data_IF_211945029434
#
_entry.id   IF_211945029434
#
_cell.length_a   1.000
_cell.length_b   1.000
_cell.length_c   1.000
_cell.angle_alpha   90.00
_cell.angle_beta   90.00
_cell.angle_gamma   90.00
#
_symmetry.space_group_name_H-M   'P 1'
#
loop_
_entity.id
_entity.type
_entity.pdbx_description
1 polymer ?
#
# COMPACT_ATOMS: atom_id res chain seq x y z
N UNK A 1 27.20 90.19 -7.42
CA UNK A 1 27.83 90.61 -5.97
C UNK A 1 26.79 90.42 -5.17
N UNK A 2 27.12 89.25 -4.34
CA UNK A 2 26.48 88.73 -2.80
C UNK A 2 25.45 87.82 -3.25
N UNK A 3 25.37 86.67 -2.91
CA UNK A 3 25.74 85.90 -1.87
C UNK A 3 24.93 85.90 -0.53
N UNK A 4 24.42 83.84 -0.59
CA UNK A 4 23.46 83.25 -0.02
C UNK A 4 22.29 83.76 1.23
N UNK A 5 21.23 83.20 1.54
CA UNK A 5 21.34 81.77 2.08
C UNK A 5 19.61 82.03 2.14
N UNK A 6 19.39 80.52 1.62
CA UNK A 6 19.17 79.72 2.43
C UNK A 6 17.46 79.02 2.69
N UNK A 7 17.32 77.95 2.78
CA UNK A 7 15.95 77.23 2.96
C UNK A 7 15.31 76.24 2.38
N UNK A 8 16.33 74.86 3.16
CA UNK A 8 15.52 73.95 2.43
C UNK A 8 14.05 73.63 3.56
N UNK A 9 13.34 73.36 2.50
CA UNK A 9 11.60 72.80 2.84
C UNK A 9 11.65 71.65 1.81
N UNK A 10 11.93 70.75 2.57
CA UNK A 10 11.81 68.90 2.45
C UNK A 10 10.50 68.81 2.17
N UNK A 11 9.68 68.66 0.49
CA UNK A 11 8.68 68.24 0.41
C UNK A 11 8.52 67.10 0.43
N UNK A 12 7.91 66.76 1.39
CA UNK A 12 7.33 65.11 1.56
C UNK A 12 6.44 64.44 0.30
N UNK A 13 7.26 63.67 -0.92
CA UNK A 13 6.58 63.03 -1.97
C UNK A 13 6.28 61.98 -1.45
N UNK A 14 5.18 61.78 -1.06
CA UNK A 14 4.60 60.21 -0.68
C UNK A 14 4.52 59.66 -1.93
N UNK A 15 5.77 59.31 -1.96
CA UNK A 15 5.07 58.09 -2.96
C UNK A 15 4.43 57.03 -2.34
N UNK A 16 3.28 56.97 -2.70
CA UNK A 16 2.27 55.10 -2.42
C UNK A 16 3.43 54.46 -3.22
N UNK A 17 4.44 53.71 -2.84
CA UNK A 17 4.46 52.20 -2.72
C UNK A 17 3.03 51.63 -2.79
N UNK A 18 2.16 51.55 -3.85
CA UNK A 18 1.49 50.28 -4.07
C UNK A 18 2.23 49.04 -4.31
N UNK A 19 2.28 48.50 -2.76
CA UNK A 19 2.77 47.08 -2.42
C UNK A 19 2.32 46.64 -3.62
N UNK A 20 3.27 45.70 -4.39
CA UNK A 20 3.00 44.80 -5.35
C UNK A 20 1.92 43.77 -4.63
N UNK A 21 0.27 43.97 -5.16
CA UNK A 21 -0.54 43.00 -4.45
C UNK A 21 0.00 41.69 -4.76
N UNK A 22 0.67 41.20 -3.36
CA UNK A 22 0.81 40.01 -3.43
C UNK A 22 -0.57 39.44 -3.45
N UNK A 23 -0.50 38.63 -4.95
CA UNK A 23 -1.21 37.64 -5.45
C UNK A 23 -1.93 36.67 -4.80
N UNK A 24 -2.15 36.08 -3.90
CA UNK A 24 -2.03 34.76 -2.92
C UNK A 24 -1.68 34.13 -4.18
N UNK A 25 -0.60 33.48 -3.77
CA UNK A 25 -0.32 32.15 -4.49
C UNK A 25 -1.35 31.52 -3.50
N UNK A 26 -2.94 31.00 -4.60
CA UNK A 26 -3.58 29.87 -4.40
C UNK A 26 -2.49 29.08 -4.67
N UNK A 27 -1.99 28.25 -3.55
CA UNK A 27 -1.72 27.11 -3.43
C UNK A 27 -2.29 26.27 -4.42
N UNK A 28 -1.87 26.04 -5.56
CA UNK A 28 -2.37 25.33 -7.33
C UNK A 28 -1.61 23.79 -6.78
N UNK A 29 -2.84 23.17 -6.40
CA UNK A 29 -2.40 21.42 -5.60
C UNK A 29 -1.41 20.80 -7.26
N UNK A 30 -0.87 19.80 -7.03
CA UNK A 30 -0.14 19.07 -7.45
C UNK A 30 -0.53 19.19 -8.35
N UNK A 31 0.11 19.12 -9.81
CA UNK A 31 -0.90 18.94 -11.24
C UNK A 31 -1.19 17.44 -11.47
N UNK A 32 -2.23 17.53 -11.93
CA UNK A 32 -2.73 16.09 -12.01
C UNK A 32 -2.22 15.33 -13.41
N UNK A 33 -2.01 14.00 -13.68
CA UNK A 33 -2.46 13.70 -15.23
C UNK A 33 -3.31 13.21 -15.61
N UNK A 34 -3.03 12.02 -16.77
CA UNK A 34 -4.63 11.50 -17.78
C UNK A 34 -4.86 10.79 -16.83
N UNK A 35 -4.45 10.18 -15.52
CA UNK A 35 -5.33 8.84 -14.82
C UNK A 35 -5.50 9.55 -13.50
N UNK A 36 -5.54 11.03 -13.32
CA UNK A 36 -6.29 12.02 -12.18
C UNK A 36 -5.27 11.45 -11.07
N UNK A 37 -4.00 11.89 -11.25
CA UNK A 37 -2.92 10.83 -9.64
C UNK A 37 -1.84 12.11 -10.11
N UNK A 38 -1.17 13.03 -8.91
CA UNK A 38 -0.41 13.70 -9.16
C UNK A 38 0.95 12.86 -9.80
N UNK A 39 1.18 13.96 -10.36
CA UNK A 39 2.64 13.67 -11.32
C UNK A 39 4.09 14.11 -10.57
N UNK A 40 4.09 14.68 -9.84
CA UNK A 40 5.38 14.30 -8.52
C UNK A 40 4.92 14.63 -7.36
N UNK A 41 5.89 14.51 -6.76
CA UNK A 41 5.93 14.49 -5.48
C UNK A 41 5.48 16.22 -4.71
N UNK A 42 4.31 16.24 -4.08
CA UNK A 42 4.11 17.46 -3.46
C UNK A 42 5.25 17.85 -2.46
N UNK A 43 5.65 18.90 -3.14
CA UNK A 43 6.57 19.79 -2.13
C UNK A 43 5.96 19.87 -0.85
N UNK A 44 6.79 20.86 0.18
CA UNK A 44 6.37 20.83 1.24
C UNK A 44 5.31 21.96 1.32
N UNK A 45 4.08 21.89 1.99
CA UNK A 45 2.71 21.92 2.70
C UNK A 45 2.89 22.56 3.98
N UNK A 46 3.00 23.96 4.03
CA UNK A 46 2.59 24.84 5.66
C UNK A 46 1.47 23.81 6.13
N UNK A 47 1.60 22.83 7.38
CA UNK A 47 1.05 22.57 8.20
C UNK A 47 0.12 22.97 8.93
N UNK A 48 -1.43 23.28 8.84
CA UNK A 48 -1.95 23.67 9.81
C UNK A 48 -3.75 22.68 10.75
N UNK A 49 -3.70 23.16 11.93
CA UNK A 49 -4.61 22.15 11.96
C UNK A 49 -5.91 22.94 12.02
N UNK A 50 -6.29 23.33 11.31
CA UNK A 50 -7.92 24.34 11.25
C UNK A 50 -8.72 23.41 11.43
N UNK A 51 -9.98 24.07 12.17
CA UNK A 51 -11.03 23.18 12.45
C UNK A 51 -11.95 23.09 10.92
N UNK A 52 -12.51 22.39 11.02
CA UNK A 52 -13.88 21.76 10.18
C UNK A 52 -13.18 20.49 9.26
N UNK A 53 -14.02 20.25 8.05
CA UNK A 53 -13.95 19.06 7.61
C UNK A 53 -12.65 18.83 6.80
N UNK A 54 -11.84 17.72 6.59
CA UNK A 54 -10.57 17.59 5.80
C UNK A 54 -10.82 17.95 4.21
N UNK A 55 -11.59 17.34 3.32
CA UNK A 55 -12.58 17.66 2.41
C UNK A 55 -13.65 18.40 2.31
N UNK A 56 -14.10 18.46 1.14
CA UNK A 56 -15.67 19.18 0.99
C UNK A 56 -16.24 18.08 0.62
N UNK A 57 -17.22 17.65 1.45
CA UNK A 57 -18.10 16.68 1.00
C UNK A 57 -19.37 16.17 -0.07
N UNK A 58 -19.99 17.42 -0.33
CA UNK A 58 -20.82 17.79 -1.48
C UNK A 58 -20.14 17.81 -2.77
N UNK A 59 -21.09 17.16 -3.76
CA UNK A 59 -20.64 16.80 -5.38
C UNK A 59 -19.55 15.72 -5.55
N UNK A 60 -19.06 15.55 -4.64
CA UNK A 60 -17.74 13.96 -4.66
C UNK A 60 -18.51 12.94 -5.07
N UNK A 61 -17.91 12.84 -6.59
CA UNK A 61 -18.34 11.96 -7.33
C UNK A 61 -16.86 10.48 -7.56
N UNK A 62 -16.02 11.05 -7.19
CA UNK A 62 -14.69 9.52 -7.31
C UNK A 62 -13.63 9.89 -6.46
N UNK A 63 -13.04 9.33 -5.86
CA UNK A 63 -11.82 9.42 -4.90
C UNK A 63 -10.99 7.92 -5.72
N UNK A 64 -9.54 8.84 -5.57
CA UNK A 64 -8.42 8.45 -6.64
C UNK A 64 -7.29 7.71 -5.64
N UNK A 65 -7.00 6.75 -5.11
CA UNK A 65 -6.07 6.24 -4.34
C UNK A 65 -4.37 5.90 -5.44
N UNK A 66 -3.64 7.14 -5.11
CA UNK A 66 -2.57 7.58 -5.77
C UNK A 66 -1.02 7.13 -5.07
N UNK A 67 -0.37 6.39 -5.76
CA UNK A 67 0.86 5.74 -5.69
C UNK A 67 1.73 6.19 -6.47
N UNK A 68 2.45 7.35 -5.97
CA UNK A 68 4.06 7.87 -6.76
C UNK A 68 4.92 7.41 -6.51
N UNK A 69 5.82 6.38 -7.39
CA UNK A 69 7.04 6.36 -6.95
C UNK A 69 8.11 7.55 -6.58
N UNK A 70 9.10 7.12 -5.41
CA UNK A 70 10.26 8.07 -5.06
C UNK A 70 11.45 7.91 -5.45
N UNK A 71 12.11 9.00 -6.36
CA UNK A 71 13.07 9.00 -6.33
C UNK A 71 14.31 8.74 -5.39
N UNK A 72 14.09 7.94 -4.46
CA UNK A 72 15.06 7.98 -3.34
C UNK A 72 15.70 7.25 -3.40
N UNK A 73 16.67 7.59 -3.51
CA UNK A 73 18.78 6.88 -3.82
C UNK A 73 19.19 5.50 -3.36
N UNK A 74 19.61 4.51 -4.54
CA UNK A 74 20.68 3.79 -3.99
C UNK A 74 21.29 3.08 -2.36
N UNK A 75 19.86 2.79 -1.57
CA UNK A 75 20.77 1.59 -0.32
C UNK A 75 19.68 0.32 -0.44
N UNK A 76 19.39 0.08 -1.06
CA UNK A 76 19.17 -1.57 -1.22
C UNK A 76 19.36 -1.68 -2.26
N UNK A 77 20.76 -2.43 -2.84
CA UNK A 77 21.16 -3.21 -3.25
C UNK A 77 20.43 -4.62 -3.98
N UNK A 78 19.78 -4.54 -4.71
CA UNK A 78 18.52 -5.75 -5.03
C UNK A 78 17.03 -5.20 -4.70
N UNK A 79 16.75 -4.03 -4.91
CA UNK A 79 15.53 -3.80 -5.21
C UNK A 79 14.67 -4.08 -6.55
N UNK A 80 14.19 -5.03 -6.60
CA UNK A 80 13.11 -5.81 -7.39
C UNK A 80 12.30 -4.53 -8.67
N UNK A 81 12.84 -4.70 -9.56
CA UNK A 81 12.05 -3.45 -10.60
C UNK A 81 10.27 -3.51 -10.01
N UNK A 82 10.26 -2.52 -9.17
CA UNK A 82 8.66 -2.40 -8.80
C UNK A 82 7.75 -2.24 -10.26
N UNK A 83 6.63 -3.50 -10.50
CA UNK A 83 5.63 -3.29 -10.95
C UNK A 83 4.96 -1.38 -10.91
N UNK A 84 4.68 -1.11 -11.67
CA UNK A 84 3.98 0.19 -11.86
C UNK A 84 2.77 -0.40 -10.42
N UNK A 85 1.98 -0.18 -9.73
CA UNK A 85 0.97 -0.19 -9.01
C UNK A 85 -0.11 0.70 -9.42
N UNK A 86 -1.43 0.36 -10.08
CA UNK A 86 -2.53 0.38 -11.01
C UNK A 86 -2.97 1.40 -10.12
N UNK A 87 -3.43 2.70 -10.75
CA UNK A 87 -4.15 3.63 -10.24
C UNK A 87 -5.44 3.01 -9.77
N UNK A 88 -5.82 3.00 -8.35
CA UNK A 88 -7.16 2.53 -8.34
C UNK A 88 -8.01 3.98 -7.81
N UNK A 89 -9.61 3.25 -8.19
CA UNK A 89 -10.56 4.77 -8.24
C UNK A 89 -11.70 3.83 -7.78
N UNK A 90 -12.50 4.81 -6.93
CA UNK A 90 -13.26 4.30 -5.85
C UNK A 90 -14.60 5.38 -6.71
N UNK A 91 -15.75 5.08 -7.43
CA UNK A 91 -16.51 5.59 -7.80
C UNK A 91 -17.91 5.20 -7.59
N UNK A 92 -18.16 3.88 -6.44
CA UNK A 92 -19.08 3.80 -5.16
C UNK A 92 -18.91 3.95 -4.18
N UNK A 93 -19.86 4.37 -3.01
CA UNK A 93 -19.15 4.43 -1.55
C UNK A 93 -18.42 5.84 -1.61
N UNK A 94 -18.68 6.78 -2.73
CA UNK A 94 -17.47 7.56 -2.45
C UNK A 94 -17.92 8.76 -1.38
N UNK A 95 -19.11 8.82 -1.20
CA UNK A 95 -19.47 9.60 0.35
C UNK A 95 -18.93 8.92 1.47
N UNK A 96 -19.25 7.55 1.68
CA UNK A 96 -18.51 6.80 2.87
C UNK A 96 -16.96 7.52 2.82
N UNK A 97 -16.15 6.75 1.87
CA UNK A 97 -15.22 7.13 1.49
C UNK A 97 -14.59 8.49 2.10
N UNK A 98 -15.44 10.11 1.55
CA UNK A 98 -15.23 11.20 1.39
C UNK A 98 -15.44 11.06 3.77
N UNK A 99 -16.96 10.56 4.05
CA UNK A 99 -16.89 10.63 5.55
C UNK A 99 -15.47 10.15 6.22
N UNK A 100 -15.22 9.01 5.73
CA UNK A 100 -13.42 8.66 6.34
C UNK A 100 -12.58 9.32 6.42
N UNK A 101 -12.32 10.07 4.90
CA UNK A 101 -11.10 10.91 5.33
C UNK A 101 -11.58 12.15 6.22
N UNK A 102 -13.06 12.58 6.68
CA UNK A 102 -13.50 13.35 7.17
C UNK A 102 -13.36 13.38 8.62
N UNK A 103 -13.58 11.99 8.84
CA UNK A 103 -13.77 11.43 10.51
C UNK A 103 -12.26 11.32 10.95
N UNK A 104 -11.15 11.23 10.06
CA UNK A 104 -9.73 11.28 10.83
C UNK A 104 -9.59 12.35 12.14
N UNK A 105 -9.30 11.99 12.97
CA UNK A 105 -8.96 12.60 14.22
C UNK A 105 -8.21 13.79 14.13
N UNK A 106 -8.36 14.95 14.62
CA UNK A 106 -7.33 16.08 14.99
C UNK A 106 -6.69 15.88 16.05
N UNK A 107 -5.45 16.89 15.73
CA UNK A 107 -4.46 16.59 16.88
C UNK A 107 -5.14 16.32 18.34
N UNK A 108 -5.93 17.75 19.09
CA UNK A 108 -6.65 17.38 20.22
C UNK A 108 -7.52 16.16 20.44
N UNK A 109 -8.20 15.23 19.24
CA UNK A 109 -8.86 14.59 20.02
C UNK A 109 -8.09 12.84 19.92
N UNK A 110 -6.77 13.03 19.53
CA UNK A 110 -5.59 11.88 19.66
C UNK A 110 -5.36 12.25 20.88
N UNK A 111 -4.38 13.37 21.13
CA UNK A 111 -3.63 13.71 21.89
C UNK A 111 -5.07 13.67 23.51
N UNK A 112 -6.19 14.08 23.81
CA UNK A 112 -6.94 13.01 24.86
C UNK A 112 -7.50 11.82 25.14
N UNK A 113 -7.33 11.29 23.97
CA UNK A 113 -7.33 9.81 24.18
C UNK A 113 -6.43 9.15 24.57
N UNK A 114 -5.37 9.25 24.15
CA UNK A 114 -3.76 9.51 24.64
C UNK A 114 -3.45 9.81 25.84
N UNK A 115 -4.10 10.50 26.43
CA UNK A 115 -4.13 11.09 27.88
C UNK A 115 -4.64 10.20 28.88
N UNK A 116 -6.35 10.01 28.15
CA UNK A 116 -7.23 9.10 28.83
C UNK A 116 -6.72 7.51 29.07
N UNK A 117 -5.76 7.23 28.07
CA UNK A 117 -5.29 6.17 27.78
C UNK A 117 -3.81 5.91 28.91
N UNK A 118 -3.37 6.32 29.01
CA UNK A 118 -2.28 6.81 30.07
C UNK A 118 -2.10 7.08 31.46
N UNK A 119 -3.11 7.80 31.76
CA UNK A 119 -3.90 7.82 33.02
C UNK A 119 -4.27 6.74 33.64
N UNK A 120 -5.31 5.88 32.76
CA UNK A 120 -5.95 4.83 33.22
C UNK A 120 -4.36 3.81 33.47
N UNK A 121 -3.46 4.28 33.48
CA UNK A 121 -2.21 3.44 33.43
C UNK A 121 -1.55 3.90 34.52
N UNK A 122 -2.18 5.07 34.91
CA UNK A 122 -1.26 6.21 36.50
C UNK A 122 -0.20 6.80 35.81
N UNK A 123 -0.17 7.10 34.65
CA UNK A 123 0.72 7.71 33.79
C UNK A 123 0.25 9.25 33.78
N UNK A 124 1.28 10.46 33.98
CA UNK A 124 0.61 11.78 33.88
C UNK A 124 1.55 12.04 32.81
N UNK A 125 0.83 12.44 30.93
CA UNK A 125 1.46 13.22 30.00
C UNK A 125 1.59 14.68 30.19
N UNK A 126 2.54 15.54 29.66
CA UNK A 126 2.91 16.75 29.15
C UNK A 126 1.57 17.42 28.81
N UNK A 127 1.97 18.74 28.92
CA UNK A 127 1.15 19.58 27.94
C UNK A 127 1.02 19.10 26.87
N UNK A 128 2.17 19.46 25.92
CA UNK A 128 2.33 19.42 24.78
C UNK A 128 2.81 17.53 24.57
N UNK A 129 2.48 16.83 23.58
CA UNK A 129 2.81 15.33 22.75
C UNK A 129 3.32 15.36 22.24
N UNK A 130 3.29 16.55 21.19
CA UNK A 130 4.58 16.70 19.67
C UNK A 130 3.98 15.69 19.10
N UNK A 131 2.48 15.32 18.59
CA UNK A 131 2.09 14.26 17.90
C UNK A 131 2.30 14.47 16.37
N UNK A 132 3.14 13.76 15.74
CA UNK A 132 3.26 14.11 14.28
C UNK A 132 4.48 14.91 13.98
N UNK A 133 4.88 15.68 15.33
CA UNK A 133 5.92 16.12 15.10
C UNK A 133 7.18 15.15 14.92
N UNK A 134 7.40 14.52 15.89
CA UNK A 134 8.01 13.33 15.75
C UNK A 134 7.91 12.22 15.22
N UNK A 135 8.40 12.32 13.75
CA UNK A 135 7.90 11.01 13.31
C UNK A 135 9.30 10.23 12.73
N UNK A 136 9.20 8.67 12.94
CA UNK A 136 10.05 7.90 12.93
C UNK A 136 10.53 7.88 11.71
N UNK A 137 11.75 7.96 11.45
CA UNK A 137 12.24 8.87 9.71
C UNK A 137 11.75 6.80 8.86
N UNK A 138 11.32 6.40 8.61
CA UNK A 138 10.66 5.34 7.48
C UNK A 138 10.71 5.61 6.02
N UNK A 139 11.50 5.22 5.48
CA UNK A 139 12.20 5.55 3.94
C UNK A 139 11.18 4.80 3.64
N UNK A 140 9.73 5.30 2.91
CA UNK A 140 8.43 4.95 2.14
C UNK A 140 9.31 4.48 0.47
N UNK A 141 9.36 3.63 -0.21
CA UNK A 141 9.70 4.07 -1.84
C UNK A 141 8.37 4.51 -2.48
N UNK A 142 7.61 4.77 -2.06
CA UNK A 142 6.67 5.53 -2.79
C UNK A 142 6.04 6.80 -1.71
N UNK A 143 5.20 8.11 -2.30
CA UNK A 143 4.64 9.04 -1.71
C UNK A 143 2.97 8.08 -2.24
N UNK A 144 2.02 8.33 -1.23
CA UNK A 144 0.52 8.00 -0.97
C UNK A 144 0.08 9.49 -1.02
N UNK A 145 -1.11 9.54 -2.14
CA UNK A 145 -2.23 10.43 -1.71
C UNK A 145 -3.88 9.86 -2.06
N UNK A 146 -4.58 10.87 -2.10
CA UNK A 146 -5.92 10.71 -2.22
C UNK A 146 -6.42 11.86 -3.07
N UNK A 147 -7.03 11.55 -4.63
CA UNK A 147 -7.53 12.67 -4.92
C UNK A 147 -9.18 12.38 -4.99
N UNK A 148 -9.83 13.61 -4.50
CA UNK A 148 -11.11 13.45 -4.53
C UNK A 148 -11.80 14.42 -5.79
N UNK A 149 -12.20 13.52 -6.81
CA UNK A 149 -13.05 14.37 -7.62
C UNK A 149 -14.53 15.26 -7.81
N UNK A 150 -14.63 16.38 -8.09
CA UNK A 150 -15.71 16.56 -7.81
C UNK A 150 -16.87 16.94 -8.97
N UNK A 151 -18.02 16.61 -9.55
CA UNK A 151 -18.83 16.83 -10.55
C UNK A 151 -19.39 17.83 -11.15
N UNK A 152 -19.30 18.90 -10.20
CA UNK A 152 -19.71 20.16 -10.83
C UNK A 152 -18.47 20.89 -11.21
N UNK A 153 -17.31 20.88 -11.66
CA UNK A 153 -16.53 20.84 -11.95
C UNK A 153 -15.56 22.22 -11.24
N UNK A 154 -15.67 21.82 -10.23
CA UNK A 154 -14.99 22.54 -9.20
C UNK A 154 -13.49 21.66 -9.07
N UNK A 155 -12.13 21.93 -8.58
CA UNK A 155 -10.84 21.62 -8.71
C UNK A 155 -10.63 19.95 -7.52
N UNK A 156 -10.35 19.35 -8.27
CA UNK A 156 -10.07 18.32 -7.38
C UNK A 156 -9.54 18.30 -5.93
N UNK A 157 -9.72 17.81 -4.76
CA UNK A 157 -8.94 18.06 -3.12
C UNK A 157 -8.36 17.21 -3.48
N UNK A 158 -6.57 17.20 -3.43
CA UNK A 158 -5.45 16.15 -3.31
C UNK A 158 -5.14 16.73 -1.88
N UNK A 159 -5.48 15.02 -1.24
CA UNK A 159 -4.77 15.01 0.22
C UNK A 159 -4.04 14.07 0.18
N UNK A 160 -3.09 14.54 0.93
CA UNK A 160 -1.34 14.32 0.56
C UNK A 160 -1.23 13.33 2.40
N UNK A 161 -1.07 11.58 2.18
CA UNK A 161 -0.46 11.13 3.15
C UNK A 161 1.24 11.11 3.69
N UNK A 162 1.29 11.49 4.50
CA UNK A 162 2.44 11.06 5.39
C UNK A 162 2.21 10.03 6.00
N UNK A 163 2.83 8.53 5.22
CA UNK A 163 3.01 7.49 6.04
C UNK A 163 4.03 7.70 7.10
N UNK A 164 4.80 8.49 7.40
CA UNK A 164 6.17 8.45 8.29
C UNK A 164 5.57 9.51 9.70
N UNK A 165 4.68 10.37 9.48
CA UNK A 165 3.83 11.15 10.34
C UNK A 165 2.50 10.52 11.11
N UNK A 166 1.70 9.41 10.08
CA UNK A 166 0.53 8.87 9.93
C UNK A 166 -0.21 10.22 10.20
N UNK A 167 -0.05 11.10 8.73
CA UNK A 167 -1.04 11.89 8.59
C UNK A 167 -1.43 11.93 7.57
N UNK A 168 -2.62 12.93 7.55
CA UNK A 168 -3.57 13.16 6.09
C UNK A 168 -3.73 14.93 6.10
N UNK A 169 -3.11 15.38 4.84
CA UNK A 169 -3.19 16.60 4.74
C UNK A 169 -3.98 17.13 3.32
N UNK A 170 -4.90 18.15 3.73
CA UNK A 170 -5.40 19.22 2.72
C UNK A 170 -5.42 20.29 2.77
N UNK A 171 -4.72 21.22 2.03
CA UNK A 171 -4.83 23.13 2.44
C UNK A 171 -4.02 23.14 3.44
N UNK A 172 -4.59 23.93 4.44
CA UNK A 172 -4.65 24.06 5.95
C UNK A 172 -5.15 23.40 7.36
N UNK A 173 -5.25 21.99 6.73
CA UNK A 173 -6.00 20.86 7.95
C UNK A 173 -5.37 19.90 7.75
N UNK A 174 -4.86 19.32 8.69
CA UNK A 174 -4.01 17.91 9.04
C UNK A 174 -4.68 17.34 9.99
N UNK A 175 -5.16 15.82 9.59
CA UNK A 175 -5.62 14.58 10.38
C UNK A 175 -4.79 13.49 10.44
N UNK A 176 -5.06 13.25 11.53
CA UNK A 176 -4.07 11.93 12.23
C UNK A 176 -4.66 10.70 11.89
N UNK A 177 -3.71 9.48 10.65
CA UNK A 177 -4.68 8.23 11.00
C UNK A 177 -4.12 8.27 8.99
N UNK A 178 -4.14 6.78 8.75
CA UNK A 178 -4.10 6.14 7.55
C UNK A 178 -5.35 5.57 6.70
N UNK A 179 -5.70 6.71 5.86
CA UNK A 179 -7.10 6.36 5.06
C UNK A 179 -6.70 5.52 4.24
N UNK A 180 -5.93 4.72 3.98
CA UNK A 180 -5.65 3.47 2.94
C UNK A 180 -6.38 2.31 3.27
N UNK A 181 -6.48 1.36 4.66
CA UNK A 181 -7.56 0.35 4.94
C UNK A 181 -8.67 0.67 4.40
N UNK A 182 -9.60 1.84 4.91
CA UNK A 182 -10.87 2.39 4.51
C UNK A 182 -11.27 2.42 3.07
N UNK A 183 -9.87 3.05 2.56
CA UNK A 183 -10.27 2.91 0.95
C UNK A 183 -10.04 1.46 0.64
N UNK A 184 -9.06 0.83 0.72
CA UNK A 184 -9.10 -0.50 0.29
C UNK A 184 -10.26 -1.12 0.48
N UNK A 185 -10.78 -1.25 1.36
CA UNK A 185 -11.70 -1.77 1.92
C UNK A 185 -13.14 -1.54 1.40
N UNK A 186 -13.34 -0.25 0.14
CA UNK A 186 -14.21 0.41 -0.25
C UNK A 186 -14.18 -0.05 -1.97
N UNK A 187 -13.10 0.53 -1.91
CA UNK A 187 -12.04 -0.55 -3.44
C UNK A 187 -12.80 -2.34 -3.60
N UNK A 188 -12.36 -2.73 -3.12
CA UNK A 188 -12.93 -4.34 -3.27
C UNK A 188 -13.89 -4.86 -2.52
N UNK A 189 -14.76 -3.98 -1.68
CA UNK A 189 -16.31 -4.20 -2.38
C UNK A 189 -16.84 -3.86 -3.20
N UNK A 190 -16.34 -2.59 -4.22
CA UNK A 190 -16.85 -1.91 -5.71
C UNK A 190 -16.09 -3.32 -6.43
N UNK A 191 -15.02 -3.95 -6.44
CA UNK A 191 -14.49 -4.94 -7.12
C UNK A 191 -15.81 -5.82 -7.18
N UNK A 192 -16.16 -6.41 -5.65
CA UNK A 192 -17.04 -8.07 -5.65
C UNK A 192 -18.55 -7.78 -7.18
N UNK A 193 -18.19 -6.29 -6.97
CA UNK A 193 -19.64 -5.83 -8.24
C UNK A 193 -19.40 -5.86 -9.02
N UNK A 194 -18.29 -5.68 -9.81
CA UNK A 194 -17.53 -5.37 -11.10
C UNK A 194 -16.36 -6.08 -11.43
N UNK A 195 -16.23 -7.30 -11.29
CA UNK A 195 -14.67 -7.73 -11.30
C UNK A 195 -13.89 -7.39 -12.74
N UNK A 196 -12.78 -7.08 -12.40
CA UNK A 196 -11.90 -6.99 -13.47
C UNK A 196 -11.54 -8.30 -13.99
N UNK A 197 -11.37 -9.06 -15.06
CA UNK A 197 -11.14 -10.42 -15.29
C UNK A 197 -9.63 -10.08 -15.51
N UNK A 198 -8.79 -10.89 -14.82
CA UNK A 198 -7.18 -11.21 -14.88
C UNK A 198 -6.46 -12.19 -15.86
N UNK A 199 -5.89 -11.58 -16.51
CA UNK A 199 -5.07 -12.30 -17.35
C UNK A 199 -3.84 -13.32 -16.99
N UNK A 200 -4.10 -14.34 -16.63
CA UNK A 200 -3.39 -15.42 -16.23
C UNK A 200 -2.12 -16.26 -16.99
N UNK A 201 -0.64 -15.57 -17.01
CA UNK A 201 -0.14 -16.41 -18.20
C UNK A 201 -0.45 -17.62 -17.82
N UNK A 202 -0.30 -18.72 -18.78
CA UNK A 202 -0.36 -20.28 -18.56
C UNK A 202 0.96 -20.32 -17.79
N UNK A 203 0.92 -21.73 -17.64
CA UNK A 203 2.68 -22.34 -17.13
C UNK A 203 3.49 -22.47 -17.95
N UNK A 204 4.37 -22.06 -17.68
CA UNK A 204 5.81 -22.01 -18.54
C UNK A 204 5.98 -24.39 -18.63
N UNK A 205 6.72 -24.76 -20.27
CA UNK A 205 6.99 -25.80 -19.58
C UNK A 205 8.49 -26.22 -19.28
N UNK A 206 9.10 -25.17 -19.09
CA UNK A 206 10.17 -24.85 -18.12
C UNK A 206 10.56 -24.04 -17.38
N UNK A 207 11.38 -24.26 -16.11
CA UNK A 207 11.51 -22.78 -15.39
C UNK A 207 13.24 -23.63 -14.59
N UNK A 208 13.88 -22.45 -14.82
CA UNK A 208 15.55 -22.59 -14.48
C UNK A 208 15.07 -23.21 -12.97
N UNK A 209 16.04 -24.15 -12.87
CA UNK A 209 15.75 -24.29 -11.20
C UNK A 209 16.54 -23.19 -10.22
N UNK A 210 17.31 -22.47 -11.11
CA UNK A 210 18.75 -21.79 -10.44
C UNK A 210 17.13 -19.77 -9.88
N UNK A 211 16.57 -19.88 -11.21
CA UNK A 211 15.25 -18.69 -10.30
C UNK A 211 14.55 -19.05 -9.43
N UNK A 212 14.46 -20.42 -8.92
CA UNK A 212 13.47 -21.03 -7.54
C UNK A 212 14.38 -20.77 -6.38
N UNK A 213 15.50 -20.82 -6.76
CA UNK A 213 16.57 -20.43 -5.24
C UNK A 213 16.18 -19.22 -4.50
N UNK A 214 15.69 -19.71 -3.22
CA UNK A 214 15.18 -18.50 -2.27
C UNK A 214 16.37 -18.34 -1.49
N UNK A 215 17.38 -18.52 -1.86
CA UNK A 215 18.49 -17.61 -0.97
C UNK A 215 18.87 -16.43 -1.76
N UNK A 216 18.49 -16.36 -3.02
CA UNK A 216 18.68 -15.22 -3.85
C UNK A 216 17.55 -14.20 -4.07
N UNK A 217 17.91 -12.96 -4.21
CA UNK A 217 16.57 -11.81 -4.36
C UNK A 217 16.26 -12.00 -5.42
N UNK A 218 16.21 -12.33 -6.44
CA UNK A 218 15.69 -13.33 -7.74
C UNK A 218 14.54 -14.12 -7.65
N UNK A 219 14.56 -15.00 -6.08
CA UNK A 219 13.75 -16.43 -5.82
C UNK A 219 12.15 -16.18 -5.12
N UNK A 220 12.17 -14.97 -5.20
CA UNK A 220 10.67 -14.51 -4.36
C UNK A 220 9.70 -15.03 -5.54
N UNK A 221 8.50 -15.01 -5.04
CA UNK A 221 7.64 -15.57 -5.80
C UNK A 221 6.96 -14.17 -6.15
N UNK A 222 6.57 -14.19 -7.40
CA UNK A 222 5.74 -12.65 -8.01
C UNK A 222 4.51 -12.14 -6.88
N UNK A 223 4.16 -11.09 -6.95
CA UNK A 223 3.27 -10.66 -5.79
C UNK A 223 2.60 -9.79 -6.20
N UNK A 224 1.92 -9.25 -7.39
CA UNK A 224 1.60 -7.66 -7.20
C UNK A 224 0.34 -7.69 -6.25
N UNK A 225 -0.63 -8.33 -5.47
CA UNK A 225 -1.53 -8.38 -4.93
C UNK A 225 -1.22 -7.42 -3.26
N UNK A 226 -0.10 -7.60 -3.34
CA UNK A 226 0.70 -6.81 -2.14
C UNK A 226 -0.37 -5.79 -1.55
N UNK A 227 0.17 -4.36 -2.68
CA UNK A 227 -0.03 -3.46 -3.00
C UNK A 227 -1.97 -3.34 -2.49
N UNK A 228 -2.82 -4.02 -2.66
CA UNK A 228 -4.10 -4.07 -2.27
C UNK A 228 -4.39 -4.83 -0.52
N UNK A 229 -3.58 -5.29 0.26
CA UNK A 229 -3.44 -5.82 1.33
C UNK A 229 -4.06 -5.04 2.88
N UNK A 230 -3.07 -3.34 2.37
CA UNK A 230 -3.62 -2.59 3.18
C UNK A 230 -2.13 -2.74 4.38
N UNK A 231 -2.10 -1.56 5.13
CA UNK A 231 -1.08 -1.85 6.47
C UNK A 231 -2.02 -3.06 7.58
N UNK A 232 -1.17 -3.85 7.68
CA UNK A 232 -1.62 -4.98 8.68
C UNK A 232 -1.55 -6.24 8.03
N UNK A 233 -1.28 -6.59 6.69
CA UNK A 233 -1.06 -7.92 6.59
C UNK A 233 -1.96 -9.42 6.42
N UNK A 234 -2.59 -9.24 7.42
CA UNK A 234 -3.37 -10.95 7.97
C UNK A 234 -3.62 -11.94 6.94
N UNK A 235 -4.14 -10.85 5.78
CA UNK A 235 -4.65 -11.70 4.70
C UNK A 235 -3.72 -12.18 3.25
N UNK A 236 -3.48 -12.85 2.80
CA UNK A 236 -2.71 -12.66 1.56
C UNK A 236 -3.36 -12.52 0.43
N UNK A 237 -4.35 -12.87 0.43
CA UNK A 237 -5.48 -12.78 -1.02
C UNK A 237 -6.82 -11.93 -0.75
N UNK A 238 -6.74 -10.66 -0.30
CA UNK A 238 -7.89 -9.82 0.37
C UNK A 238 -9.34 -9.95 -0.18
N UNK A 239 -8.76 -9.84 -1.49
CA UNK A 239 -9.84 -9.70 -3.01
C UNK A 239 -10.26 -11.24 -3.58
N UNK A 240 -11.47 -11.07 -3.69
CA UNK A 240 -11.89 -11.86 -4.93
C UNK A 240 -10.91 -12.25 -5.74
N UNK A 241 -11.21 -13.84 -6.18
CA UNK A 241 -10.31 -14.11 -7.21
C UNK A 241 -10.95 -14.47 -8.92
N UNK A 242 -10.39 -13.96 -9.58
CA UNK A 242 -11.00 -13.56 -10.82
C UNK A 242 -10.17 -15.25 -11.75
N UNK A 243 -9.33 -15.57 -11.91
CA UNK A 243 -8.77 -16.45 -12.39
C UNK A 243 -7.68 -17.18 -11.38
N UNK A 244 -7.58 -18.16 -11.65
CA UNK A 244 -6.45 -19.62 -10.83
C UNK A 244 -6.25 -20.29 -11.87
N UNK A 245 -4.39 -20.97 -11.94
CA UNK A 245 -4.06 -22.34 -12.66
C UNK A 245 -3.12 -22.42 -11.60
N UNK A 246 -2.88 -23.80 -11.88
CA UNK A 246 -1.77 -24.67 -10.91
C UNK A 246 -1.01 -25.60 -11.54
N UNK A 247 0.34 -25.48 -11.66
CA UNK A 247 1.14 -26.25 -12.24
C UNK A 247 1.95 -26.96 -10.98
N UNK A 248 2.24 -28.57 -11.94
CA UNK A 248 3.55 -29.39 -11.13
C UNK A 248 4.51 -29.64 -12.10
N UNK A 249 5.71 -29.21 -11.40
CA UNK A 249 6.85 -29.44 -12.05
C UNK A 249 7.71 -30.43 -11.40
N UNK A 250 8.57 -31.11 -12.11
CA UNK A 250 9.58 -31.94 -11.59
C UNK A 250 11.11 -31.45 -11.95
N UNK A 251 11.93 -31.38 -11.18
CA UNK A 251 13.32 -31.64 -11.70
C UNK A 251 13.83 -32.57 -12.34
N UNK A 252 14.30 -32.19 -13.42
CA UNK A 252 15.52 -32.71 -14.30
C UNK A 252 16.26 -32.11 -14.89
N UNK A 253 17.99 -32.59 -14.00
CA UNK A 253 18.82 -31.85 -14.28
C UNK A 253 18.89 -30.29 -13.87
N UNK A 254 19.14 -29.13 -14.28
CA UNK A 254 18.73 -27.75 -14.15
C UNK A 254 17.58 -27.13 -14.10
N UNK A 255 17.03 -27.94 -14.54
CA UNK A 255 15.34 -27.74 -15.05
C UNK A 255 14.33 -28.11 -14.19
N UNK A 256 13.39 -27.42 -13.83
CA UNK A 256 11.87 -27.81 -13.30
C UNK A 256 10.88 -27.84 -14.40
N UNK A 257 10.90 -29.14 -14.86
CA UNK A 257 9.82 -29.42 -15.63
C UNK A 257 8.42 -29.50 -15.50
N UNK A 258 7.35 -28.90 -16.52
CA UNK A 258 6.04 -29.21 -16.17
C UNK A 258 5.46 -30.47 -16.75
N UNK A 259 5.08 -31.37 -15.64
CA UNK A 259 4.25 -32.19 -15.60
C UNK A 259 2.96 -32.37 -15.92
N UNK A 260 2.11 -31.60 -14.89
CA UNK A 260 0.86 -31.28 -15.17
C UNK A 260 0.54 -29.62 -15.22
N UNK A 261 -0.43 -29.29 -15.58
CA UNK A 261 -1.32 -27.92 -15.26
C UNK A 261 -2.53 -28.21 -15.60
N UNK A 262 -3.54 -27.24 -14.28
CA UNK A 262 -4.58 -27.34 -14.44
C UNK A 262 -5.28 -25.69 -15.03
N UNK A 263 -6.35 -25.46 -15.38
CA UNK A 263 -6.85 -24.40 -15.15
C UNK A 263 -8.00 -24.29 -14.43
N UNK A 264 -8.28 -23.70 -13.21
CA UNK A 264 -9.27 -23.79 -12.69
C UNK A 264 -10.40 -23.11 -12.79
N UNK A 265 -11.58 -23.77 -13.60
CA UNK A 265 -12.97 -22.93 -13.85
C UNK A 265 -13.49 -22.73 -12.83
N UNK A 266 -13.92 -23.11 -11.57
CA UNK A 266 -14.43 -22.69 -10.80
C UNK A 266 -14.29 -22.68 -8.95
N UNK A 267 -15.22 -22.54 -8.65
CA UNK A 267 -14.55 -22.02 -6.82
C UNK A 267 -13.97 -21.72 -6.39
N UNK A 268 -13.82 -20.68 -7.08
CA UNK A 268 -12.33 -20.09 -6.45
C UNK A 268 -12.47 -18.88 -5.69
N UNK A 269 -13.18 -18.96 -4.58
CA UNK A 269 -13.67 -18.77 -3.42
C UNK A 269 -13.00 -19.66 -2.14
N UNK A 270 -13.28 -20.82 -2.65
CA UNK A 270 -12.91 -21.70 -1.90
C UNK A 270 -11.34 -22.12 -2.31
N UNK A 271 -10.43 -21.65 -3.29
CA UNK A 271 -8.99 -21.91 -3.45
C UNK A 271 -8.56 -20.61 -2.80
N UNK A 272 -9.10 -19.39 -3.32
CA UNK A 272 -9.20 -18.49 -2.39
C UNK A 272 -8.78 -18.64 -0.64
N UNK A 273 -9.56 -19.45 -0.19
CA UNK A 273 -9.85 -20.08 1.32
C UNK A 273 -8.38 -20.62 1.43
N UNK A 274 -7.95 -21.55 0.90
CA UNK A 274 -7.13 -22.61 1.25
C UNK A 274 -5.76 -21.76 0.82
N UNK A 275 -5.45 -21.49 0.11
CA UNK A 275 -4.88 -20.03 -0.08
C UNK A 275 -3.97 -19.17 1.06
N UNK A 276 -5.09 -18.50 1.84
CA UNK A 276 -5.12 -17.51 2.58
C UNK A 276 -4.62 -18.34 4.05
N UNK A 277 -5.54 -19.52 4.09
CA UNK A 277 -4.75 -20.36 5.42
C UNK A 277 -3.64 -21.21 5.26
N UNK A 278 -3.39 -21.62 4.21
CA UNK A 278 -1.81 -22.25 4.05
C UNK A 278 -0.51 -21.06 4.30
N UNK A 279 -1.29 -19.86 3.61
CA UNK A 279 -0.06 -18.56 3.89
C UNK A 279 -0.24 -17.76 5.26
N UNK A 280 -1.18 -18.24 6.46
CA UNK A 280 -1.57 -17.56 7.43
C UNK A 280 -0.05 -17.79 8.39
N UNK A 281 0.31 -16.96 8.85
CA UNK A 281 0.82 -17.12 10.88
C UNK A 281 0.35 -17.75 11.11
N UNK A 282 0.99 -19.25 11.82
CA UNK A 282 0.26 -19.28 12.99
C UNK A 282 1.28 -19.09 14.65
N UNK A 283 0.55 -18.36 15.59
CA UNK A 283 1.19 -17.85 16.10
C UNK A 283 1.08 -18.65 17.42
N UNK A 284 1.93 -18.45 18.33
CA UNK A 284 1.46 -18.62 20.10
C UNK A 284 1.91 -17.65 21.10
N UNK A 285 1.29 -16.83 21.70
CA UNK A 285 1.62 -15.91 22.74
C UNK A 285 2.39 -16.61 23.92
N UNK A 286 3.59 -16.46 23.96
CA UNK A 286 4.24 -16.84 25.17
C UNK A 286 3.88 -15.73 26.11
N UNK A 287 4.99 -16.31 27.43
CA UNK A 287 4.28 -16.10 29.31
C UNK A 287 4.77 -13.99 29.35
N UNK A 288 5.87 -13.62 28.24
CA UNK A 288 5.94 -12.55 28.11
C UNK A 288 5.32 -11.77 27.26
N UNK A 289 4.12 -12.17 26.85
CA UNK A 289 3.35 -11.06 25.34
C UNK A 289 4.13 -11.42 24.22
N UNK A 290 5.12 -12.15 23.78
CA UNK A 290 5.75 -12.01 22.41
C UNK A 290 5.04 -13.29 21.64
N UNK A 291 4.53 -13.26 20.92
CA UNK A 291 3.88 -13.62 19.56
C UNK A 291 5.34 -14.62 18.50
N UNK A 292 5.13 -15.76 19.26
CA UNK A 292 5.78 -16.80 18.27
C UNK A 292 5.33 -17.50 17.19
N UNK A 293 6.06 -17.33 15.86
CA UNK A 293 5.43 -18.19 14.93
C UNK A 293 5.62 -19.56 14.70
N UNK A 294 4.55 -20.87 14.96
CA UNK A 294 4.75 -22.44 14.89
C UNK A 294 4.91 -22.66 13.87
N UNK A 295 4.54 -22.00 12.53
CA UNK A 295 4.14 -22.99 11.52
C UNK A 295 5.19 -22.44 9.90
N UNK A 296 6.56 -22.07 10.78
CA UNK A 296 7.58 -22.02 10.34
C UNK A 296 8.51 -23.10 9.62
N UNK A 297 9.16 -23.22 8.41
CA UNK A 297 10.12 -24.28 8.18
C UNK A 297 10.92 -23.36 7.23
N UNK A 298 12.43 -23.78 7.51
CA UNK A 298 13.56 -23.32 7.19
C UNK A 298 13.89 -23.91 5.55
N UNK A 299 13.02 -24.92 5.32
CA UNK A 299 12.63 -25.49 3.56
C UNK A 299 13.48 -24.58 2.55
N UNK A 300 15.23 -24.81 2.31
CA UNK A 300 15.70 -23.93 1.45
C UNK A 300 16.19 -22.84 1.63
N UNK A 301 15.91 -22.12 2.87
CA UNK A 301 16.17 -20.78 3.12
C UNK A 301 17.71 -20.70 4.00
N UNK A 302 18.06 -22.08 4.35
CA UNK A 302 19.19 -22.21 5.41
C UNK A 302 20.61 -22.79 4.43
N UNK A 303 20.13 -23.50 3.16
CA UNK A 303 20.58 -23.79 2.11
C UNK A 303 20.34 -24.03 0.72
N UNK A 304 21.21 -23.16 0.17
CA UNK A 304 20.79 -23.27 -1.62
C UNK A 304 20.51 -24.49 -2.27
N UNK A 305 18.93 -25.31 -2.47
CA UNK A 305 18.45 -26.63 -1.90
C UNK A 305 17.50 -26.38 -2.94
N UNK A 306 17.62 -26.28 -4.04
CA UNK A 306 16.29 -26.95 -5.38
C UNK A 306 15.51 -27.64 -4.92
N UNK A 307 14.23 -27.50 -5.04
CA UNK A 307 12.98 -28.33 -5.18
C UNK A 307 13.13 -29.40 -6.15
N UNK A 308 13.33 -30.73 -6.07
CA UNK A 308 13.20 -31.63 -6.33
C UNK A 308 12.03 -32.01 -7.41
N UNK A 309 10.65 -31.45 -6.37
CA UNK A 309 9.41 -31.39 -6.30
C UNK A 309 8.86 -30.00 -6.42
N UNK A 310 7.65 -29.27 -7.30
CA UNK A 310 7.36 -28.04 -7.03
C UNK A 310 5.84 -27.91 -7.91
N UNK A 311 4.94 -27.59 -6.79
CA UNK A 311 3.82 -27.08 -7.61
C UNK A 311 3.83 -25.36 -7.26
N UNK A 312 3.12 -24.80 -8.73
CA UNK A 312 2.94 -23.27 -8.59
C UNK A 312 1.61 -23.00 -8.50
N UNK A 313 1.08 -22.24 -7.81
CA UNK A 313 -0.35 -21.52 -8.08
C UNK A 313 -0.18 -20.10 -8.97
N UNK A 314 -0.78 -19.85 -9.64
CA UNK A 314 -1.07 -18.06 -10.30
C UNK A 314 -2.34 -18.26 -9.99
N UNK A 315 -2.51 -17.26 -9.33
CA UNK A 315 -3.98 -16.40 -9.02
C UNK A 315 -3.65 -15.20 -9.30
N UNK A 316 -4.66 -14.60 -9.80
CA UNK A 316 -5.38 -13.38 -10.83
C UNK A 316 -6.54 -12.88 -10.09
N UNK A 317 -6.85 -11.70 -9.42
CA UNK A 317 -7.79 -11.34 -7.98
C UNK A 317 -8.47 -10.53 -9.14
N UNK A 318 -9.89 -10.07 -8.70
CA UNK A 318 -10.28 -8.65 -9.34
C UNK A 318 -10.05 -7.62 -9.53
N UNK A 319 -9.05 -7.14 -9.30
CA UNK A 319 -8.12 -6.22 -9.35
C UNK A 319 -7.42 -6.05 -10.76
N UNK A 320 -7.45 -7.41 -11.12
CA UNK A 320 -6.43 -7.97 -12.26
C UNK A 320 -4.89 -7.96 -12.02
N UNK A 321 -4.56 -7.67 -10.60
CA UNK A 321 -3.27 -8.83 -9.81
C UNK A 321 -2.90 -9.86 -9.92
N UNK A 322 -1.88 -10.19 -10.00
CA UNK A 322 -1.51 -11.71 -9.72
C UNK A 322 0.23 -11.76 -8.97
N UNK A 323 -0.60 -12.88 -8.48
CA UNK A 323 0.74 -13.28 -7.10
C UNK A 323 0.73 -15.07 -7.67
N UNK A 324 1.70 -15.49 -7.15
CA UNK A 324 2.36 -16.55 -7.47
C UNK A 324 2.46 -17.23 -6.28
N UNK A 325 2.23 -18.45 -5.84
CA UNK A 325 1.81 -19.37 -5.14
C UNK A 325 3.45 -20.23 -4.92
N UNK A 326 3.87 -20.59 -4.46
CA UNK A 326 5.14 -22.01 -4.80
C UNK A 326 5.13 -22.57 -3.69
N UNK A 327 4.89 -23.94 -3.82
CA UNK A 327 4.49 -25.31 -2.73
C UNK A 327 5.92 -26.29 -3.18
N UNK A 328 6.71 -25.85 -2.18
CA UNK A 328 7.42 -27.50 -2.41
C UNK A 328 7.23 -28.33 -1.58
N UNK A 329 7.27 -29.36 -2.48
CA UNK A 329 6.60 -30.99 -2.43
C UNK A 329 8.17 -31.67 -1.99
N UNK A 330 9.61 -31.72 -2.54
CA UNK A 330 10.43 -31.73 -1.74
C UNK A 330 11.87 -30.96 -2.34
N UNK A 331 12.58 -32.16 -1.16
CA UNK A 331 13.11 -32.69 -0.16
C UNK A 331 12.33 -32.45 1.18
N UNK A 332 11.86 -31.16 1.39
CA UNK A 332 10.64 -30.71 2.34
C UNK A 332 9.28 -29.88 2.12
N UNK A 333 8.30 -29.73 2.80
CA UNK A 333 6.84 -29.15 2.27
C UNK A 333 7.32 -27.75 2.44
N UNK A 334 6.94 -26.68 1.82
CA UNK A 334 6.66 -25.43 2.33
C UNK A 334 6.11 -24.72 1.27
N UNK A 335 5.64 -23.62 1.46
CA UNK A 335 4.73 -22.79 0.88
C UNK A 335 5.43 -21.28 0.84
N UNK A 336 5.79 -20.65 -0.49
CA UNK A 336 6.17 -19.30 -0.01
C UNK A 336 5.45 -18.58 -0.82
N UNK A 337 5.24 -17.47 -0.75
CA UNK A 337 4.28 -15.93 -1.35
C UNK A 337 5.87 -15.30 -1.32
N UNK A 338 5.45 -13.66 -2.29
CA UNK A 338 6.08 -12.36 -2.48
C UNK A 338 6.43 -11.96 -0.93
N UNK A 339 5.72 -12.34 0.11
CA UNK A 339 5.83 -11.35 1.52
C UNK A 339 5.62 -12.68 2.36
N UNK A 340 5.72 -13.54 2.45
CA UNK A 340 5.66 -14.58 3.48
C UNK A 340 6.42 -16.05 2.73
N UNK A 341 7.83 -16.17 3.68
CA UNK A 341 8.48 -17.40 3.94
C UNK A 341 7.84 -18.54 4.40
N UNK A 342 8.72 -19.53 3.91
CA UNK A 342 8.71 -21.57 4.61
C UNK A 342 7.11 -21.36 5.33
N UNK A 343 6.60 -21.29 4.70
CA UNK A 343 4.73 -21.89 5.67
C UNK A 343 4.59 -23.58 5.61
N UNK A 344 4.68 -24.21 6.27
CA UNK A 344 3.73 -25.42 6.52
C UNK A 344 3.07 -25.74 5.81
N UNK A 345 2.51 -26.36 4.91
CA UNK A 345 1.93 -26.38 3.95
C UNK A 345 0.40 -27.57 4.66
N UNK A 346 -0.83 -26.56 4.45
CA UNK A 346 -1.67 -27.59 5.03
C UNK A 346 -2.40 -29.06 4.33
N UNK A 347 -2.42 -29.62 5.01
CA UNK A 347 -2.93 -31.07 4.31
C UNK A 347 -3.81 -30.50 3.44
N UNK A 348 -4.92 -30.10 3.68
CA UNK A 348 -6.09 -29.23 2.55
C UNK A 348 -5.67 -28.69 1.06
N UNK A 349 -4.87 -28.11 1.25
CA UNK A 349 -3.97 -27.49 0.59
C UNK A 349 -3.22 -28.49 -0.97
N UNK A 350 -2.72 -29.28 -0.08
CA UNK A 350 -1.12 -30.11 -0.67
C UNK A 350 -2.78 -31.49 -1.25
N UNK A 351 -3.52 -31.63 -0.74
CA UNK A 351 -4.68 -32.88 -1.37
C UNK A 351 -5.65 -32.51 -2.29
N UNK A 352 -5.76 -31.19 -2.31
CA UNK A 352 -6.59 -29.72 -3.59
C UNK A 352 -5.60 -30.39 -4.69
N UNK A 353 -4.51 -30.01 -4.37
CA UNK A 353 -3.47 -29.84 -5.18
C UNK A 353 -3.31 -31.30 -6.27
N UNK A 354 -3.23 -31.96 -5.54
CA UNK A 354 -2.82 -33.57 -5.76
C UNK A 354 -4.50 -34.36 -6.52
N UNK A 355 -5.38 -33.72 -6.54
CA UNK A 355 -6.60 -33.84 -6.97
C UNK A 355 -6.93 -32.79 -8.48
N UNK A 356 -6.38 -31.79 -8.17
CA UNK A 356 -6.31 -31.26 -9.20
C UNK A 356 -5.06 -31.49 -10.66
N UNK A 357 -4.09 -31.92 -10.06
CA UNK A 357 -2.47 -32.09 -11.53
C UNK A 357 -2.53 -33.30 -11.09
N UNK A 358 -3.03 -34.51 -10.10
CA UNK A 358 -2.40 -36.04 -10.41
C UNK A 358 -1.54 -35.86 -9.18
N UNK A 359 -0.99 -37.12 -8.63
CA UNK A 359 -0.08 -37.41 -7.39
C UNK A 359 1.43 -37.58 -8.14
#
# INVERSE_FOLDING_TARGET
MVLRIGGVIAGVFALLFAAPAAFPLHNLGPRLGVDGCPTSPAGGWEGGDRPGALVPADGAVSVTMCELPLATAQRLAGALPRVSVPVRKLTTQVDAMVAELNALPTRDVLEAELREREAAKGHVLGDDLHLGEVCTAVGYGTSLSFVVHYGDGRTSAVVLVDRNCGTARYADRTRFGNPSDAFLRHYRAQLETRPKPSALAGCAAELPAADIDLTHARGWPRDDVAANRGPGWRTFLPSPLSAATACRYRLDGDLLRLRAQVRIPDDLVSVRSLINTSTAANTVTGSGGTENVTNLTDCGLARSTRPAALDVVWVGDSTGAIAEVRIWRAPCQAVYTGSTGGKIPTAQLLSRLDAWLGR
#
